data_IF_660160346096
#
_entry.id   IF_660160346096
#
_cell.length_a   1.000
_cell.length_b   1.000
_cell.length_c   1.000
_cell.angle_alpha   90.00
_cell.angle_beta   90.00
_cell.angle_gamma   90.00
#
_symmetry.space_group_name_H-M   'P 1'
#
loop_
_entity.id
_entity.type
_entity.pdbx_description
1 polymer ?
#
# COMPACT_ATOMS: atom_id res chain seq x y z
N UNK A 1 -12.89 -46.61 -58.23
CA UNK A 1 -12.09 -47.14 -56.92
C UNK A 1 -11.75 -45.49 -56.35
N UNK A 2 -12.69 -44.71 -55.70
CA UNK A 2 -12.44 -43.32 -54.86
C UNK A 2 -11.72 -43.67 -53.43
N UNK A 3 -10.68 -43.31 -53.49
CA UNK A 3 -9.79 -43.17 -52.23
C UNK A 3 -10.63 -41.72 -51.62
N UNK A 4 -11.50 -41.45 -50.69
CA UNK A 4 -11.88 -40.06 -49.55
C UNK A 4 -10.33 -40.59 -48.80
N UNK A 5 -9.88 -38.97 -48.61
CA UNK A 5 -8.62 -38.99 -47.39
C UNK A 5 -9.27 -37.85 -46.96
N UNK A 6 -9.81 -38.38 -45.56
CA UNK A 6 -9.95 -37.69 -44.13
C UNK A 6 -9.09 -36.81 -43.96
N UNK A 7 -8.88 -35.50 -43.48
CA UNK A 7 -8.38 -34.79 -43.08
C UNK A 7 -8.70 -34.60 -41.71
N UNK A 8 -8.17 -35.08 -40.54
CA UNK A 8 -8.71 -34.88 -38.98
C UNK A 8 -8.14 -33.42 -39.11
N UNK A 9 -8.51 -32.40 -38.83
CA UNK A 9 -7.75 -31.05 -37.75
C UNK A 9 -7.98 -30.94 -36.44
N UNK A 10 -6.81 -30.79 -36.23
CA UNK A 10 -6.67 -31.37 -34.41
C UNK A 10 -6.70 -29.18 -34.18
N UNK A 11 -7.54 -28.97 -33.53
CA UNK A 11 -8.05 -28.17 -33.41
C UNK A 11 -7.65 -27.75 -31.49
N UNK A 12 -6.34 -27.22 -31.59
CA UNK A 12 -5.24 -26.99 -29.79
C UNK A 12 -6.35 -26.11 -29.26
N UNK A 13 -6.89 -26.23 -28.38
CA UNK A 13 -7.29 -25.54 -27.40
C UNK A 13 -6.33 -24.52 -26.94
N UNK A 14 -5.75 -23.48 -27.25
CA UNK A 14 -5.15 -22.87 -25.99
C UNK A 14 -5.84 -22.08 -24.83
N UNK A 15 -5.23 -23.09 -23.85
CA UNK A 15 -6.18 -22.78 -22.32
C UNK A 15 -5.05 -20.87 -21.95
N UNK A 16 -6.17 -19.77 -22.34
CA UNK A 16 -6.01 -18.65 -21.76
C UNK A 16 -5.46 -18.51 -20.26
N UNK A 17 -4.47 -18.49 -19.43
CA UNK A 17 -4.45 -18.46 -18.54
C UNK A 17 -4.98 -16.96 -17.34
N UNK A 18 -6.14 -17.06 -17.07
CA UNK A 18 -6.33 -15.78 -16.58
C UNK A 18 -5.19 -15.17 -15.34
N UNK A 19 -4.77 -13.89 -15.34
CA UNK A 19 -3.74 -13.81 -14.26
C UNK A 19 -5.14 -14.15 -12.77
N UNK A 20 -4.40 -14.89 -12.02
CA UNK A 20 -4.79 -15.00 -10.80
C UNK A 20 -5.23 -14.15 -10.40
N UNK A 21 -5.84 -13.49 -9.47
CA UNK A 21 -6.41 -12.28 -8.30
C UNK A 21 -5.53 -13.12 -7.73
N UNK A 22 -4.65 -12.68 -7.02
CA UNK A 22 -4.07 -12.44 -5.77
C UNK A 22 -4.53 -12.48 -4.76
N UNK A 23 -4.65 -13.81 -3.84
CA UNK A 23 -5.42 -13.92 -3.03
C UNK A 23 -4.90 -12.94 -1.66
N UNK A 24 -5.68 -12.33 -1.14
CA UNK A 24 -5.39 -11.31 0.08
C UNK A 24 -4.62 -12.24 1.09
N UNK A 25 -3.54 -11.27 1.71
CA UNK A 25 -2.66 -11.68 2.12
C UNK A 25 -2.89 -12.31 3.84
N UNK A 26 -2.62 -13.50 3.78
CA UNK A 26 -3.03 -14.04 5.30
C UNK A 26 -2.18 -13.78 6.43
N UNK A 27 -2.61 -13.06 7.17
CA UNK A 27 -1.79 -11.69 8.46
C UNK A 27 -1.87 -12.91 9.79
N UNK A 28 -0.81 -13.63 10.03
CA UNK A 28 -1.17 -14.31 11.11
C UNK A 28 0.37 -14.06 11.76
N UNK A 29 0.82 -12.64 12.09
CA UNK A 29 1.89 -11.83 12.58
C UNK A 29 1.43 -11.62 14.46
N UNK A 30 2.21 -13.01 15.00
CA UNK A 30 1.62 -12.65 16.70
C UNK A 30 3.32 -11.94 17.06
N UNK A 31 3.74 -10.86 17.72
CA UNK A 31 4.49 -10.33 18.18
C UNK A 31 4.85 -11.06 19.50
N UNK A 32 4.55 -11.69 19.82
CA UNK A 32 4.90 -12.85 20.91
C UNK A 32 5.63 -14.06 20.26
N UNK A 33 5.46 -14.48 19.26
CA UNK A 33 6.18 -15.41 18.25
C UNK A 33 6.70 -15.36 17.32
N UNK A 34 8.31 -14.97 17.31
CA UNK A 34 9.22 -14.92 16.47
C UNK A 34 9.38 -15.55 15.45
N UNK A 35 8.53 -16.90 15.52
CA UNK A 35 8.79 -17.90 14.18
C UNK A 35 7.64 -16.81 13.07
N UNK A 36 6.80 -16.68 13.77
CA UNK A 36 5.20 -15.29 12.74
C UNK A 36 6.14 -14.23 12.59
N UNK A 37 6.97 -13.87 13.29
CA UNK A 37 7.70 -12.61 12.81
C UNK A 37 8.51 -12.85 11.12
N UNK A 38 9.06 -13.99 11.49
CA UNK A 38 9.89 -14.74 10.35
C UNK A 38 9.10 -14.58 8.94
N UNK A 39 8.00 -14.85 9.07
CA UNK A 39 7.43 -14.86 7.32
C UNK A 39 7.19 -13.46 6.88
N UNK A 40 7.55 -13.70 5.50
CA UNK A 40 7.87 -12.81 4.70
C UNK A 40 6.65 -11.15 5.15
N UNK A 41 5.24 -11.67 5.12
CA UNK A 41 4.23 -10.81 4.92
C UNK A 41 4.71 -9.93 6.04
N UNK A 42 4.89 -10.88 7.17
CA UNK A 42 5.16 -10.05 8.41
C UNK A 42 6.66 -9.47 8.80
N UNK A 43 7.13 -8.84 7.55
CA UNK A 43 8.39 -8.37 7.53
C UNK A 43 8.39 -6.93 8.27
N UNK A 44 7.29 -6.17 7.95
CA UNK A 44 7.31 -4.73 8.61
C UNK A 44 6.68 -4.96 10.07
N UNK A 45 5.88 -5.84 11.09
CA UNK A 45 5.23 -6.47 11.99
C UNK A 45 6.92 -6.14 12.77
N UNK A 46 7.78 -7.19 12.45
CA UNK A 46 8.92 -7.38 12.46
C UNK A 46 10.14 -6.20 12.96
N UNK A 47 9.53 -5.52 12.46
CA UNK A 47 10.32 -3.72 12.21
C UNK A 47 9.94 -3.41 13.06
N UNK A 48 8.28 -2.97 13.74
CA UNK A 48 7.80 -2.36 13.97
C UNK A 48 8.23 -3.11 15.82
N UNK A 49 8.18 -4.14 16.26
CA UNK A 49 8.56 -4.46 17.24
C UNK A 49 9.86 -4.44 17.36
N UNK A 50 11.00 -4.25 16.55
CA UNK A 50 12.05 -3.96 16.65
C UNK A 50 12.17 -2.15 16.99
N UNK A 51 11.58 -1.34 17.42
CA UNK A 51 11.44 -0.24 17.86
C UNK A 51 11.33 0.02 19.35
N UNK A 52 11.55 1.33 20.16
CA UNK A 52 11.34 1.43 21.13
C UNK A 52 9.91 1.55 21.59
N UNK A 53 9.36 0.79 22.51
CA UNK A 53 8.45 0.69 23.41
C UNK A 53 7.16 1.88 23.26
N UNK A 54 7.98 3.39 23.25
CA UNK A 54 7.35 4.81 23.57
C UNK A 54 7.54 5.30 21.79
N UNK A 55 8.01 4.85 21.18
CA UNK A 55 7.69 5.00 19.50
C UNK A 55 6.27 4.91 19.12
N UNK A 56 5.46 5.77 18.58
CA UNK A 56 4.45 6.06 18.47
C UNK A 56 4.39 5.81 16.64
N UNK A 57 5.21 6.18 15.89
CA UNK A 57 5.36 6.07 14.33
C UNK A 57 7.11 6.47 14.20
N UNK A 58 7.24 5.79 13.05
CA UNK A 58 8.83 5.02 12.29
C UNK A 58 8.92 5.55 10.98
N UNK A 59 9.72 5.74 10.40
CA UNK A 59 10.02 5.66 9.13
C UNK A 59 10.91 4.23 8.93
N UNK A 60 10.48 3.61 7.40
CA UNK A 60 11.80 2.92 7.19
C UNK A 60 11.97 3.44 5.55
N UNK A 61 13.35 3.09 5.04
CA UNK A 61 13.65 2.92 3.82
C UNK A 61 12.89 2.18 2.84
N UNK A 62 12.32 2.21 1.48
CA UNK A 62 11.67 0.73 1.31
C UNK A 62 13.23 -0.09 0.58
N UNK A 63 12.79 -1.10 1.32
CA UNK A 63 13.98 -2.23 0.77
C UNK A 63 14.21 -2.57 -0.29
N UNK A 64 13.07 -2.53 -1.68
CA UNK A 64 13.11 -2.83 -2.61
C UNK A 64 13.61 -1.70 -3.39
N UNK A 65 14.75 -2.14 -3.90
CA UNK A 65 15.69 -1.55 -4.79
C UNK A 65 15.34 -0.77 -6.23
N UNK A 66 14.32 -1.36 -6.66
CA UNK A 66 13.73 -0.44 -7.35
C UNK A 66 12.68 1.05 -7.43
N UNK A 67 12.54 1.01 -6.10
CA UNK A 67 12.06 2.09 -5.02
C UNK A 67 12.53 2.98 -3.78
N UNK A 68 13.62 3.49 -4.88
CA UNK A 68 15.16 3.61 -3.76
C UNK A 68 14.93 5.32 -3.22
N UNK A 69 13.68 5.91 -3.84
CA UNK A 69 13.03 7.17 -3.51
C UNK A 69 11.86 7.24 -2.74
N UNK A 70 11.66 6.29 -2.37
CA UNK A 70 10.88 6.05 -1.33
C UNK A 70 10.64 5.53 0.09
N UNK A 71 10.43 5.98 0.97
CA UNK A 71 10.16 5.84 2.61
C UNK A 71 8.52 5.36 2.87
N UNK A 72 8.62 4.72 3.80
CA UNK A 72 7.68 4.06 4.30
C UNK A 72 7.39 4.71 5.84
N UNK A 73 5.90 5.21 6.12
CA UNK A 73 5.77 5.59 7.75
C UNK A 73 4.81 4.20 7.89
N UNK A 74 5.09 3.91 9.55
CA UNK A 74 4.90 2.69 10.37
C UNK A 74 3.92 3.48 11.43
N UNK A 75 3.04 2.97 12.31
CA UNK A 75 2.77 2.98 13.56
C UNK A 75 3.56 1.91 13.67
N UNK A 76 4.26 2.10 15.23
CA UNK A 76 4.87 1.16 16.08
C UNK A 76 4.00 0.67 16.56
N UNK A 77 2.97 0.26 16.97
CA UNK A 77 1.54 0.03 18.14
C UNK A 77 1.33 -1.42 17.06
N UNK A 78 1.56 -3.12 17.38
CA UNK A 78 1.01 -3.87 16.63
C UNK A 78 0.16 -4.65 17.56
N UNK A 79 -1.16 -4.95 17.18
CA UNK A 79 -1.46 -5.57 18.50
C UNK A 79 -2.49 -6.52 17.44
N UNK A 80 -2.98 -7.45 17.55
CA UNK A 80 -3.42 -8.32 17.15
C UNK A 80 -4.88 -7.97 16.27
N UNK A 81 -5.11 -7.92 15.06
CA UNK A 81 -5.89 -6.85 14.04
C UNK A 81 -5.46 -5.71 14.02
N UNK A 82 -4.80 -4.71 14.04
CA UNK A 82 -3.85 -3.91 13.46
C UNK A 82 -3.08 -3.70 11.97
N UNK A 83 -3.64 -4.71 11.24
CA UNK A 83 -2.98 -5.18 10.22
C UNK A 83 -3.55 -4.05 9.37
N UNK A 84 -4.42 -2.98 9.21
CA UNK A 84 -4.79 -2.17 8.55
C UNK A 84 -5.32 -0.87 8.83
N UNK A 85 -5.15 0.12 7.81
CA UNK A 85 -5.96 1.71 8.24
C UNK A 85 -7.25 1.63 9.10
N UNK A 86 -7.92 0.78 9.09
CA UNK A 86 -9.19 1.38 9.22
C UNK A 86 -9.37 0.42 10.78
N UNK A 87 -8.04 -0.48 10.94
CA UNK A 87 -8.37 -1.29 12.55
C UNK A 87 -7.63 -0.39 13.64
N UNK A 88 -7.02 0.94 12.96
CA UNK A 88 -6.30 1.34 14.04
C UNK A 88 -7.75 2.63 14.13
N UNK A 89 -7.49 3.07 15.50
CA UNK A 89 -8.27 4.34 15.94
C UNK A 89 -8.54 5.90 14.98
N UNK A 90 -9.40 6.21 15.23
CA UNK A 90 -9.00 7.67 14.83
C UNK A 90 -7.69 8.66 14.93
N UNK A 91 -7.70 8.54 15.92
CA UNK A 91 -6.10 9.06 16.78
C UNK A 91 -5.07 8.41 16.06
N UNK A 92 -4.46 7.63 16.01
CA UNK A 92 -3.63 6.79 15.35
C UNK A 92 -3.14 6.80 14.10
N UNK A 93 -4.49 7.13 13.16
CA UNK A 93 -5.10 7.30 11.93
C UNK A 93 -4.60 8.62 11.63
N UNK A 94 -5.09 9.64 12.33
CA UNK A 94 -4.67 10.79 11.98
C UNK A 94 -2.94 11.09 12.35
N UNK A 95 -2.22 10.72 13.54
CA UNK A 95 -0.73 10.88 13.79
C UNK A 95 -0.22 10.46 12.65
N UNK A 96 -0.66 9.03 12.14
CA UNK A 96 0.02 8.42 10.98
C UNK A 96 0.26 9.17 9.81
N UNK A 97 -0.80 9.91 9.39
CA UNK A 97 -1.56 10.62 8.06
C UNK A 97 -0.69 11.81 8.15
N UNK A 98 -0.21 12.58 9.78
CA UNK A 98 0.46 13.96 9.74
C UNK A 98 1.56 13.35 9.84
N UNK A 99 2.09 12.28 10.22
CA UNK A 99 3.76 12.29 9.84
C UNK A 99 4.27 12.12 8.84
N UNK A 100 3.45 11.14 8.13
CA UNK A 100 3.54 10.59 7.02
C UNK A 100 3.63 12.52 5.64
N UNK A 101 2.84 12.94 5.78
CA UNK A 101 2.32 13.80 5.09
C UNK A 101 3.48 15.20 5.60
N UNK A 102 4.14 15.48 6.48
CA UNK A 102 5.19 15.54 7.09
C UNK A 102 6.13 15.59 6.52
N UNK A 103 6.65 14.11 6.68
CA UNK A 103 7.92 13.90 5.90
C UNK A 103 7.68 14.28 4.00
N UNK A 104 6.57 13.73 3.94
CA UNK A 104 6.52 13.90 2.42
C UNK A 104 6.69 15.63 2.30
N UNK A 105 6.60 16.40 2.48
CA UNK A 105 6.30 17.79 2.55
C UNK A 105 7.69 18.22 2.83
N UNK A 106 8.82 17.68 3.73
CA UNK A 106 9.97 17.87 4.20
C UNK A 106 10.85 17.27 2.68
N UNK A 107 10.66 16.20 2.27
CA UNK A 107 11.40 15.77 0.93
C UNK A 107 11.24 16.35 -0.56
N UNK A 108 10.12 16.63 -0.33
CA UNK A 108 10.10 16.94 -1.77
C UNK A 108 9.00 18.23 -1.85
N UNK A 109 9.17 18.97 -1.11
CA UNK A 109 8.56 20.31 -1.13
C UNK A 109 7.08 20.52 -1.53
N UNK A 110 6.51 20.76 -3.23
CA UNK A 110 5.03 20.83 -3.20
C UNK A 110 4.48 19.73 -4.08
N UNK A 111 6.06 19.14 -4.29
CA UNK A 111 5.89 17.70 -5.27
C UNK A 111 5.54 16.58 -4.11
N UNK A 112 5.03 16.19 -2.97
CA UNK A 112 4.92 15.29 -2.23
C UNK A 112 3.83 14.34 -2.65
N UNK A 113 3.78 13.39 -2.56
CA UNK A 113 2.48 12.50 -2.62
C UNK A 113 2.95 11.48 -1.05
N UNK A 114 1.97 10.76 -1.52
CA UNK A 114 1.80 9.97 0.18
C UNK A 114 0.59 8.86 -0.60
N UNK A 115 0.84 7.51 -0.27
CA UNK A 115 -0.14 6.19 -0.61
C UNK A 115 0.19 5.00 0.01
N UNK A 116 -1.32 4.34 0.20
CA UNK A 116 -1.93 3.11 0.76
C UNK A 116 -2.59 2.52 -0.01
N UNK A 117 -2.05 1.14 -0.07
CA UNK A 117 -2.15 -0.04 -1.03
C UNK A 117 -3.62 -0.64 -0.35
N UNK A 118 -4.64 -0.56 -1.36
CA UNK A 118 -5.28 -1.48 -1.39
C UNK A 118 -5.13 -3.06 -0.99
N UNK A 119 -6.17 -3.50 0.05
CA UNK A 119 -6.04 -5.19 0.47
C UNK A 119 -5.66 -5.84 -0.38
N UNK A 120 -5.83 -5.79 -2.02
CA UNK A 120 -5.98 -6.94 -3.10
C UNK A 120 -4.38 -7.10 -3.53
N UNK A 121 -3.69 -5.86 -3.15
CA UNK A 121 -2.33 -5.62 -3.60
C UNK A 121 -1.21 -5.46 -2.71
N UNK A 122 -1.45 -5.54 -1.18
CA UNK A 122 -0.50 -5.64 -0.32
C UNK A 122 0.24 -6.79 -0.43
N UNK A 123 1.30 -6.53 -0.02
CA UNK A 123 2.04 -7.93 0.27
C UNK A 123 2.84 -8.14 1.73
N UNK A 124 2.27 -6.72 2.51
CA UNK A 124 2.85 -7.19 4.30
C UNK A 124 1.60 -6.67 5.08
N UNK A 125 1.67 -7.21 5.83
CA UNK A 125 0.40 -7.42 7.52
C UNK A 125 0.30 -6.23 7.71
N UNK A 126 1.65 -5.08 8.08
CA UNK A 126 1.83 -4.08 8.97
C UNK A 126 0.82 -2.74 8.12
N UNK A 127 0.07 -2.33 8.60
CA UNK A 127 -0.51 -0.87 7.75
C UNK A 127 1.04 -0.23 7.77
N UNK A 128 1.20 0.42 6.35
CA UNK A 128 1.94 1.39 6.27
C UNK A 128 1.75 2.28 4.70
N UNK A 129 2.37 4.10 5.22
CA UNK A 129 1.90 4.79 4.25
C UNK A 129 3.29 4.86 3.04
N UNK A 130 3.45 4.49 2.09
CA UNK A 130 4.25 5.34 0.84
C UNK A 130 4.49 6.74 0.75
N UNK A 131 5.73 7.27 1.03
CA UNK A 131 6.02 8.41 0.81
C UNK A 131 7.04 8.76 0.04
N UNK A 132 6.61 9.42 -0.99
CA UNK A 132 7.75 9.45 -2.16
C UNK A 132 6.88 11.11 -2.96
N UNK A 133 8.19 11.28 -4.17
CA UNK A 133 7.99 12.12 -4.65
C UNK A 133 6.55 12.09 -5.84
N UNK A 134 5.36 12.87 -5.86
CA UNK A 134 4.43 12.45 -6.68
C UNK A 134 5.28 12.47 -8.75
N UNK A 135 4.34 11.47 -9.55
CA UNK A 135 4.78 11.62 -10.52
C UNK A 135 4.08 12.65 -11.37
N UNK A 136 4.88 13.41 -12.44
CA UNK A 136 3.38 14.34 -13.19
C UNK A 136 2.90 13.85 -13.89
N UNK A 137 1.55 14.31 -13.65
CA UNK A 137 0.47 14.53 -14.85
C UNK A 137 -0.35 13.06 -14.36
N UNK A 138 -0.30 12.66 -13.08
CA UNK A 138 -1.22 11.63 -12.55
C UNK A 138 -2.42 12.27 -11.71
N UNK A 139 -2.52 13.70 -11.48
CA UNK A 139 -3.37 14.37 -10.80
C UNK A 139 -5.12 14.15 -11.33
N UNK A 140 -4.95 13.00 -12.26
CA UNK A 140 -6.27 13.24 -12.90
C UNK A 140 -7.33 12.24 -12.02
N UNK A 141 -8.76 12.37 -12.39
CA UNK A 141 -9.31 11.28 -11.89
C UNK A 141 -10.19 11.94 -10.77
N UNK A 142 -11.39 11.38 -9.95
CA UNK A 142 -12.15 11.36 -9.10
C UNK A 142 -11.27 11.66 -7.62
N UNK A 143 -11.08 13.10 -6.83
CA UNK A 143 -10.98 12.98 -5.79
C UNK A 143 -11.96 13.86 -4.53
N UNK A 144 -11.37 13.35 -3.29
CA UNK A 144 -12.04 14.55 -2.32
C UNK A 144 -11.05 15.66 -1.71
N UNK A 145 -11.62 16.71 -1.50
CA UNK A 145 -10.71 17.79 -1.34
C UNK A 145 -10.68 17.87 0.39
N UNK A 146 -9.79 18.04 0.73
CA UNK A 146 -9.79 18.09 2.49
C UNK A 146 -8.51 18.93 2.72
N UNK A 147 -8.69 19.82 3.97
CA UNK A 147 -7.74 20.64 4.89
C UNK A 147 -7.24 19.94 5.37
N UNK A 148 -7.43 18.82 6.37
CA UNK A 148 -6.62 18.42 7.38
C UNK A 148 -6.44 16.67 7.41
N UNK A 149 -5.31 15.91 8.15
CA UNK A 149 -5.44 14.59 7.98
C UNK A 149 -6.38 13.95 8.68
N UNK A 150 -7.42 14.56 9.49
CA UNK A 150 -7.92 13.84 10.22
C UNK A 150 -9.38 13.50 9.25
N UNK A 151 -9.52 14.21 8.32
CA UNK A 151 -10.56 13.91 7.65
C UNK A 151 -10.35 12.92 6.39
N UNK A 152 -9.00 12.11 5.93
CA UNK A 152 -8.87 11.12 5.88
C UNK A 152 -9.40 9.65 5.93
N UNK A 153 -10.37 9.29 4.76
CA UNK A 153 -10.80 8.26 4.80
C UNK A 153 -10.08 6.85 5.33
N UNK A 154 -10.77 6.04 6.04
CA UNK A 154 -9.87 4.52 6.35
C UNK A 154 -11.43 3.56 5.94
N UNK A 155 -11.61 3.18 5.10
CA UNK A 155 -12.33 1.81 4.46
C UNK A 155 -11.90 0.75 4.31
N UNK A 156 -12.42 -0.48 4.55
CA UNK A 156 -11.76 -1.82 4.64
C UNK A 156 -11.76 -2.05 3.23
N UNK A 157 -10.48 -2.52 3.09
CA UNK A 157 -9.74 -3.06 1.87
C UNK A 157 -9.76 -1.82 0.67
N UNK A 158 -9.43 -0.74 0.96
CA UNK A 158 -9.49 0.42 -0.07
C UNK A 158 -8.14 1.01 0.03
N UNK A 159 -7.38 1.04 -1.18
CA UNK A 159 -6.16 2.00 -0.98
C UNK A 159 -6.98 3.54 -1.58
N UNK A 160 -6.03 4.29 -1.31
CA UNK A 160 -5.85 5.60 -1.66
C UNK A 160 -4.98 6.14 -1.84
N UNK A 161 -4.22 7.61 -2.40
CA UNK A 161 -3.20 7.75 -2.53
C UNK A 161 -3.69 9.88 -2.62
N UNK A 162 -3.03 10.30 -2.00
CA UNK A 162 -2.99 12.05 -1.57
C UNK A 162 -1.88 12.78 -2.03
N UNK A 163 -1.85 13.92 -2.63
CA UNK A 163 -0.87 14.87 -3.08
C UNK A 163 -1.73 16.44 -2.72
N UNK A 164 -0.81 17.28 -2.69
CA UNK A 164 -1.10 18.69 -2.27
C UNK A 164 -1.83 19.36 -3.84
N UNK A 165 -2.49 20.17 -3.20
CA UNK A 165 -3.44 21.00 -3.82
C UNK A 165 -3.83 22.57 -3.35
N UNK A 166 -2.56 23.53 -3.36
CA UNK A 166 -2.61 24.41 -3.05
C UNK A 166 -2.38 24.51 -1.75
N UNK A 167 -3.28 25.20 -0.55
CA UNK A 167 -3.35 24.83 0.58
C UNK A 167 -4.36 23.94 1.20
N UNK A 168 -4.75 22.95 0.13
CA UNK A 168 -5.74 21.56 0.76
C UNK A 168 -4.88 20.57 0.09
N UNK A 169 -5.39 19.30 0.08
CA UNK A 169 -4.78 18.18 -0.19
C UNK A 169 -6.02 17.29 -0.69
N UNK A 170 -5.90 16.75 -2.10
CA UNK A 170 -6.94 16.15 -2.60
C UNK A 170 -6.18 14.20 -2.69
N UNK A 171 -7.40 13.83 -2.33
CA UNK A 171 -7.64 12.28 -2.15
C UNK A 171 -8.28 11.47 -2.76
N UNK A 172 -7.47 10.83 -3.67
CA UNK A 172 -7.73 9.41 -4.24
C UNK A 172 -8.55 8.44 -4.08
N UNK A 173 -9.33 7.84 -4.02
CA UNK A 173 -10.36 7.05 -3.24
C UNK A 173 -10.09 5.42 -4.04
N UNK A 174 -10.45 4.10 -3.99
CA UNK A 174 -10.88 3.04 -4.89
C UNK A 174 -10.17 2.47 -5.76
N UNK A 175 -8.60 3.09 -5.54
CA UNK A 175 -7.67 2.17 -6.61
C UNK A 175 -6.92 1.50 -5.48
N UNK A 176 -6.48 0.09 -6.31
CA UNK A 176 -5.64 -0.86 -5.23
C UNK A 176 -3.97 -0.70 -5.46
N UNK A 177 -3.82 -0.46 -6.36
CA UNK A 177 -2.59 -0.21 -6.62
C UNK A 177 -2.03 1.30 -6.36
N UNK A 178 -2.19 1.98 -5.45
CA UNK A 178 -1.86 3.61 -5.22
C UNK A 178 -0.66 4.13 -5.36
N UNK A 179 0.47 3.06 -4.51
CA UNK A 179 1.42 3.43 -4.69
C UNK A 179 2.30 3.95 -6.33
N UNK A 180 2.17 3.50 -7.23
CA UNK A 180 2.40 3.96 -8.50
C UNK A 180 2.40 5.19 -8.94
N UNK A 181 1.59 5.88 -8.45
CA UNK A 181 1.91 7.56 -8.28
C UNK A 181 3.02 7.99 -8.05
N UNK A 182 3.48 7.20 -7.20
CA UNK A 182 4.89 7.83 -6.74
C UNK A 182 6.28 7.60 -7.75
N UNK A 183 7.39 8.59 -7.91
CA UNK A 183 8.62 7.97 -8.19
C UNK A 183 9.28 6.79 -7.62
N UNK A 184 9.53 6.14 -8.30
CA UNK A 184 10.34 4.74 -8.18
C UNK A 184 11.79 5.26 -7.57
#
# INVERSE_FOLDING_TARGET
>A
MDRLSLFAALLAAAAIASPGIAAPVECACDASNAATLAIRQCGLCKEAEAQPADTKIFFLKDINPRKANRLLALPRPHSAGNHELHDLSAAERTALWTAAIGKAKELWGPHWGVAYNGAKVRTQCHAHIHIGKLLKGVEEGKFIVISKPSQIPARPGEGLWIHPSGNRMHVHLGEQTTETVLLR
#
